data_IF_183854974638
#
_entry.id   IF_183854974638
#
_cell.length_a   1.000
_cell.length_b   1.000
_cell.length_c   1.000
_cell.angle_alpha   90.00
_cell.angle_beta   90.00
_cell.angle_gamma   90.00
#
_symmetry.space_group_name_H-M   'P 1'
#
loop_
_entity.id
_entity.type
_entity.pdbx_description
1 polymer ?
#
# COMPACT_ATOMS: atom_id res chain seq x y z
N UNK A 1 43.81 35.32 35.37
CA UNK A 1 42.98 36.95 35.96
C UNK A 1 41.74 36.24 35.74
N UNK A 2 40.88 35.69 36.82
CA UNK A 2 40.43 36.03 37.76
C UNK A 2 39.21 36.34 37.56
N UNK A 3 38.63 35.54 37.90
CA UNK A 3 36.54 36.08 38.37
C UNK A 3 36.50 35.29 39.50
N UNK A 4 36.11 35.36 40.43
CA UNK A 4 35.87 34.85 41.98
C UNK A 4 34.47 34.92 42.46
N UNK A 5 34.47 33.66 42.74
CA UNK A 5 33.12 33.27 43.37
C UNK A 5 32.50 33.67 44.81
N UNK A 6 31.94 34.51 44.54
CA UNK A 6 31.32 35.24 45.82
C UNK A 6 29.82 34.92 46.52
N UNK A 7 30.67 34.44 47.89
CA UNK A 7 29.26 34.52 48.78
C UNK A 7 27.61 33.96 48.52
N UNK A 8 27.62 33.76 50.01
CA UNK A 8 25.90 33.24 50.38
C UNK A 8 25.20 31.75 50.79
N UNK A 9 25.97 31.39 51.75
CA UNK A 9 25.27 30.75 52.95
C UNK A 9 24.53 30.90 53.73
N UNK A 10 23.37 31.26 53.63
CA UNK A 10 22.50 31.59 54.62
C UNK A 10 21.99 30.33 55.33
N UNK A 11 22.31 30.35 56.69
CA UNK A 11 21.94 29.49 57.60
C UNK A 11 20.36 30.00 57.84
N UNK A 12 19.73 28.89 57.98
CA UNK A 12 18.09 28.83 58.52
C UNK A 12 17.73 27.41 59.39
N UNK A 13 18.25 27.48 60.52
CA UNK A 13 18.33 26.38 61.96
C UNK A 13 16.51 26.52 61.82
N UNK A 14 15.84 26.14 63.06
CA UNK A 14 14.91 26.14 63.65
C UNK A 14 13.43 26.01 62.88
N UNK A 15 12.70 25.34 62.55
CA UNK A 15 11.69 24.74 63.33
C UNK A 15 11.15 23.59 62.82
N UNK A 16 11.39 22.57 63.55
CA UNK A 16 11.40 20.80 63.71
C UNK A 16 9.63 21.13 64.60
N UNK A 17 8.74 21.82 63.63
CA UNK A 17 7.51 21.35 64.61
C UNK A 17 6.66 20.05 64.18
N UNK A 18 7.13 19.45 64.89
CA UNK A 18 6.30 17.82 65.57
C UNK A 18 5.03 18.43 65.78
N UNK A 19 4.22 18.90 64.85
CA UNK A 19 2.55 18.05 64.58
C UNK A 19 2.67 16.86 64.82
N UNK A 20 2.68 16.09 66.31
CA UNK A 20 1.85 14.59 66.57
C UNK A 20 0.34 14.90 65.91
N UNK A 21 0.05 14.18 65.04
CA UNK A 21 -1.08 14.07 64.38
C UNK A 21 -0.60 12.72 63.75
N UNK A 22 -1.16 11.83 64.09
CA UNK A 22 -1.20 10.46 63.69
C UNK A 22 -1.72 10.69 61.96
N UNK A 23 -1.00 11.09 61.09
CA UNK A 23 -1.27 10.92 59.52
C UNK A 23 -2.03 9.94 59.21
N UNK A 24 -3.51 9.82 59.62
CA UNK A 24 -4.38 8.63 59.42
C UNK A 24 -4.18 8.40 58.37
N UNK A 25 -3.77 7.07 57.72
CA UNK A 25 -4.34 6.64 56.34
C UNK A 25 -5.15 6.19 56.22
N UNK A 26 -5.29 7.17 54.64
CA UNK A 26 -6.73 7.25 53.63
C UNK A 26 -7.49 5.49 54.12
N UNK A 27 -8.67 5.59 54.52
CA UNK A 27 -9.15 4.25 54.78
C UNK A 27 -10.72 4.18 53.97
N UNK A 28 -10.81 5.53 53.17
CA UNK A 28 -12.08 4.74 52.14
C UNK A 28 -11.75 5.67 50.91
N UNK A 29 -12.27 5.42 49.90
CA UNK A 29 -11.98 5.82 48.24
C UNK A 29 -13.20 6.89 48.35
N UNK A 30 -12.90 8.12 47.78
CA UNK A 30 -13.99 9.22 47.31
C UNK A 30 -14.08 8.76 45.43
N UNK A 31 -15.63 8.34 45.53
CA UNK A 31 -15.61 7.96 43.80
C UNK A 31 -15.70 9.05 43.05
N UNK A 32 -16.82 10.37 43.56
CA UNK A 32 -16.65 11.27 42.82
C UNK A 32 -15.28 12.12 42.51
N UNK A 33 -14.88 12.33 43.21
CA UNK A 33 -13.35 12.97 43.44
C UNK A 33 -11.79 12.10 42.85
N UNK A 34 -12.23 10.91 42.27
CA UNK A 34 -10.98 9.31 42.26
C UNK A 34 -9.91 9.58 43.13
N UNK A 35 -10.05 9.92 44.17
CA UNK A 35 -8.80 9.94 45.14
C UNK A 35 -8.85 9.22 46.42
N UNK A 36 -8.28 8.63 47.34
CA UNK A 36 -8.30 7.87 48.55
C UNK A 36 -8.61 9.13 49.56
N UNK A 37 -9.54 9.04 50.64
CA UNK A 37 -9.23 10.05 51.46
C UNK A 37 -9.66 9.54 52.90
N UNK A 38 -9.35 10.32 53.98
CA UNK A 38 -9.85 10.10 55.46
C UNK A 38 -11.49 9.86 55.35
N UNK A 39 -12.19 8.83 56.71
CA UNK A 39 -13.86 9.15 56.62
C UNK A 39 -13.55 9.62 57.22
N UNK A 40 -13.01 10.68 58.39
CA UNK A 40 -13.49 11.70 58.57
C UNK A 40 -13.75 12.88 57.56
N UNK A 41 -13.02 13.34 56.40
CA UNK A 41 -12.87 13.87 55.24
C UNK A 41 -14.59 13.59 54.85
N UNK A 42 -15.06 12.84 54.98
CA UNK A 42 -16.13 12.50 54.39
C UNK A 42 -17.58 12.75 55.10
N UNK A 43 -17.27 12.23 57.14
CA UNK A 43 -18.33 12.90 57.95
C UNK A 43 -18.42 14.17 58.22
N UNK A 44 -17.39 15.12 57.83
CA UNK A 44 -17.19 16.66 58.54
C UNK A 44 -16.31 17.34 57.74
N UNK A 45 -15.52 16.95 56.63
CA UNK A 45 -14.93 17.45 55.85
C UNK A 45 -15.46 17.86 54.62
N UNK A 46 -14.60 18.26 53.26
CA UNK A 46 -15.10 18.77 51.76
C UNK A 46 -15.87 17.57 51.27
N UNK A 47 -15.83 16.50 51.67
CA UNK A 47 -15.99 14.88 51.23
C UNK A 47 -17.77 14.69 51.29
N UNK A 48 -18.37 15.66 52.19
CA UNK A 48 -19.67 15.24 52.66
C UNK A 48 -20.92 14.86 51.71
N UNK A 49 -21.05 14.93 50.71
CA UNK A 49 -21.77 14.93 50.07
C UNK A 49 -20.97 14.25 48.14
N UNK A 50 -19.99 13.84 48.70
CA UNK A 50 -19.39 12.79 47.62
C UNK A 50 -19.59 11.22 47.94
N UNK A 51 -19.95 10.57 47.12
CA UNK A 51 -20.11 9.18 47.04
C UNK A 51 -18.84 8.53 47.38
N UNK A 52 -18.56 7.73 48.67
CA UNK A 52 -17.68 6.90 48.66
C UNK A 52 -17.72 5.19 48.95
N UNK A 53 -16.64 4.75 48.77
CA UNK A 53 -16.59 3.16 48.71
C UNK A 53 -15.07 2.36 49.74
N UNK A 54 -15.23 1.83 50.51
CA UNK A 54 -14.02 1.06 50.96
C UNK A 54 -12.92 0.74 50.02
N UNK A 55 -11.77 1.11 50.27
CA UNK A 55 -10.69 0.91 49.57
C UNK A 55 -10.53 -0.49 48.79
N UNK A 56 -10.61 -1.65 49.46
CA UNK A 56 -10.90 -3.06 49.07
C UNK A 56 -12.18 -3.12 47.92
N UNK A 57 -12.94 -2.84 47.85
CA UNK A 57 -14.57 -2.84 47.11
C UNK A 57 -14.17 -1.94 45.87
N UNK A 58 -13.58 -0.65 46.35
CA UNK A 58 -13.25 0.32 44.86
C UNK A 58 -12.17 0.06 44.40
N UNK A 59 -11.19 -1.20 44.82
CA UNK A 59 -10.00 -1.50 44.09
C UNK A 59 -10.73 -2.51 43.25
N UNK A 60 -11.68 -3.62 43.85
CA UNK A 60 -11.74 -4.59 42.99
C UNK A 60 -13.11 -3.96 41.91
N UNK A 61 -13.24 -3.22 42.21
CA UNK A 61 -14.59 -2.42 41.00
C UNK A 61 -14.10 -1.74 39.98
N UNK A 62 -12.94 -1.01 40.29
CA UNK A 62 -11.98 -0.69 39.03
C UNK A 62 -11.66 -1.78 38.34
N UNK A 63 -11.26 -2.75 38.59
CA UNK A 63 -10.53 -4.45 38.30
C UNK A 63 -10.94 -4.69 37.66
N UNK A 64 -12.86 -4.91 37.87
CA UNK A 64 -13.52 -5.62 37.18
C UNK A 64 -13.66 -4.54 35.89
N UNK A 65 -14.08 -3.04 36.22
CA UNK A 65 -13.80 -2.28 35.00
C UNK A 65 -13.29 -2.50 33.80
N UNK A 66 -11.70 -2.47 34.27
CA UNK A 66 -10.67 -2.66 33.80
C UNK A 66 -10.63 -3.78 32.83
N UNK A 67 -11.01 -5.14 33.17
CA UNK A 67 -11.08 -6.01 32.73
C UNK A 67 -12.22 -6.14 31.23
N UNK A 68 -12.99 -5.49 31.71
CA UNK A 68 -14.42 -5.79 30.74
C UNK A 68 -13.80 -4.69 29.73
N UNK A 69 -12.81 -3.65 29.96
CA UNK A 69 -12.57 -2.59 29.24
C UNK A 69 -11.62 -3.61 28.00
N UNK A 70 -10.42 -4.07 28.40
CA UNK A 70 -9.56 -4.63 28.00
C UNK A 70 -10.51 -5.79 27.20
N UNK A 71 -11.18 -6.61 27.42
CA UNK A 71 -12.47 -7.83 26.97
C UNK A 71 -12.55 -6.98 25.35
N UNK A 72 -13.42 -5.45 25.84
CA UNK A 72 -14.02 -4.70 24.81
C UNK A 72 -12.93 -4.33 23.23
N UNK A 73 -11.47 -4.45 23.80
CA UNK A 73 -10.35 -3.97 23.38
C UNK A 73 -10.11 -5.20 22.32
N UNK A 74 -9.89 -6.35 22.88
CA UNK A 74 -9.51 -7.62 22.55
C UNK A 74 -10.10 -8.24 21.28
N UNK A 75 -11.90 -7.55 21.74
CA UNK A 75 -12.97 -7.91 20.85
C UNK A 75 -12.93 -7.00 19.05
N UNK A 76 -12.04 -5.65 19.99
CA UNK A 76 -12.37 -4.39 18.96
C UNK A 76 -10.91 -5.34 17.81
N UNK A 77 -9.99 -5.44 18.58
CA UNK A 77 -8.77 -6.26 17.93
C UNK A 77 -8.96 -7.33 16.92
N UNK A 78 -9.56 -8.47 17.30
CA UNK A 78 -10.34 -9.37 16.56
C UNK A 78 -10.82 -9.00 15.46
N UNK A 79 -11.50 -7.77 15.13
CA UNK A 79 -12.94 -7.36 14.34
C UNK A 79 -11.85 -6.96 13.30
N UNK A 80 -10.66 -5.74 13.91
CA UNK A 80 -10.20 -5.36 12.84
C UNK A 80 -8.68 -6.13 12.07
N UNK A 81 -8.36 -7.02 12.64
CA UNK A 81 -7.81 -7.99 11.65
C UNK A 81 -8.30 -8.61 10.98
N UNK A 82 -9.44 -9.24 11.20
CA UNK A 82 -10.59 -9.97 10.59
C UNK A 82 -10.88 -9.02 9.31
N UNK A 83 -11.22 -7.67 9.48
CA UNK A 83 -11.18 -6.29 8.27
C UNK A 83 -10.45 -6.48 7.83
N UNK A 84 -8.56 -6.73 7.92
CA UNK A 84 -7.58 -6.37 7.37
C UNK A 84 -7.40 -7.78 6.46
N UNK A 85 -7.98 -8.92 7.30
CA UNK A 85 -7.62 -10.16 5.95
C UNK A 85 -8.35 -10.22 5.02
N UNK A 86 -9.74 -9.45 5.42
CA UNK A 86 -10.62 -9.59 4.09
C UNK A 86 -10.15 -8.34 2.83
N UNK A 87 -9.50 -7.14 3.18
CA UNK A 87 -8.88 -6.25 2.60
C UNK A 87 -7.62 -6.89 1.40
N UNK A 88 -7.02 -7.68 2.33
CA UNK A 88 -5.92 -8.96 1.83
C UNK A 88 -6.36 -9.65 0.33
N UNK A 89 -7.52 -10.19 0.79
CA UNK A 89 -8.19 -11.07 -0.04
C UNK A 89 -8.52 -10.31 -1.54
N UNK A 90 -9.32 -9.08 -0.93
CA UNK A 90 -9.56 -8.17 -2.32
C UNK A 90 -8.26 -7.58 -3.60
N UNK A 91 -7.52 -7.24 -2.16
CA UNK A 91 -6.05 -7.05 -3.06
C UNK A 91 -5.59 -8.05 -3.82
N UNK A 92 -5.91 -9.08 -3.57
CA UNK A 92 -4.89 -10.44 -4.29
C UNK A 92 -6.22 -10.85 -5.36
N UNK A 93 -7.39 -10.78 -5.41
CA UNK A 93 -8.07 -10.79 -6.22
C UNK A 93 -8.46 -10.21 -7.20
N UNK A 94 -8.05 -8.38 -7.23
CA UNK A 94 -7.95 -7.16 -7.67
C UNK A 94 -6.67 -7.95 -8.92
N UNK A 95 -5.55 -8.05 -8.22
CA UNK A 95 -4.34 -7.90 -8.56
C UNK A 95 -4.33 -9.51 -9.50
N UNK A 96 -4.92 -10.67 -9.52
CA UNK A 96 -5.05 -11.20 -10.08
C UNK A 96 -5.73 -11.25 -11.38
N UNK A 97 -6.89 -10.07 -11.19
CA UNK A 97 -8.09 -9.66 -11.96
C UNK A 97 -6.83 -9.04 -13.52
N UNK A 98 -6.41 -8.02 -12.96
CA UNK A 98 -5.48 -7.43 -13.44
C UNK A 98 -4.20 -8.35 -14.44
N UNK A 99 -3.81 -9.07 -13.84
CA UNK A 99 -2.42 -9.69 -14.34
C UNK A 99 -2.95 -10.86 -15.35
N UNK A 100 -4.37 -11.38 -15.42
CA UNK A 100 -5.44 -12.55 -16.10
C UNK A 100 -5.41 -11.45 -17.58
N UNK A 101 -6.11 -9.90 -17.17
CA UNK A 101 -6.17 -9.23 -18.22
C UNK A 101 -5.30 -8.35 -19.34
N UNK A 102 -4.21 -8.55 -18.62
CA UNK A 102 -2.68 -8.07 -18.94
C UNK A 102 -2.67 -9.42 -19.64
N UNK A 103 -1.95 -10.59 -19.20
CA UNK A 103 -1.78 -11.65 -20.44
C UNK A 103 -2.67 -12.31 -21.70
N UNK A 104 -4.24 -12.00 -21.59
CA UNK A 104 -5.10 -11.92 -22.51
C UNK A 104 -5.04 -10.88 -23.33
N UNK A 105 -4.61 -9.84 -23.17
CA UNK A 105 -3.91 -8.50 -23.86
C UNK A 105 -2.56 -8.91 -24.47
N UNK A 106 -1.98 -9.41 -23.87
CA UNK A 106 -0.23 -9.41 -24.69
C UNK A 106 -0.76 -10.64 -25.61
N UNK A 107 -1.60 -12.15 -25.69
CA UNK A 107 -1.95 -12.98 -26.21
C UNK A 107 -2.50 -12.29 -27.16
N UNK A 108 -3.66 -11.59 -27.38
CA UNK A 108 -4.36 -11.35 -28.79
C UNK A 108 -3.59 -10.19 -29.33
N UNK A 109 -2.52 -9.19 -28.66
CA UNK A 109 -2.11 -8.32 -29.59
C UNK A 109 -0.41 -9.09 -30.41
N UNK A 110 -0.23 -10.04 -29.42
CA UNK A 110 1.05 -10.87 -30.82
C UNK A 110 0.46 -11.61 -31.81
N UNK A 111 -0.85 -12.37 -31.65
CA UNK A 111 -1.49 -12.86 -32.39
C UNK A 111 -1.67 -12.25 -33.89
N UNK A 112 -2.31 -10.64 -33.30
CA UNK A 112 -2.67 -9.89 -34.24
C UNK A 112 -1.38 -8.96 -34.99
N UNK A 113 -0.27 -9.07 -34.34
CA UNK A 113 0.99 -8.66 -35.44
C UNK A 113 1.51 -10.19 -35.58
N UNK A 114 1.42 -11.23 -35.61
CA UNK A 114 1.37 -12.03 -36.49
C UNK A 114 1.01 -12.35 -37.80
N UNK A 115 -0.40 -12.09 -37.27
CA UNK A 115 -1.01 -11.94 -38.62
C UNK A 115 -0.73 -11.03 -39.48
N UNK A 116 -0.72 -9.80 -38.86
CA UNK A 116 -0.03 -8.82 -39.80
C UNK A 116 1.08 -9.01 -40.55
N UNK A 117 2.37 -9.77 -39.84
CA UNK A 117 3.50 -9.95 -40.26
C UNK A 117 3.31 -10.94 -41.32
N UNK A 118 2.32 -11.67 -41.50
CA UNK A 118 2.24 -13.42 -42.54
C UNK A 118 2.10 -12.33 -43.69
N UNK A 119 0.83 -11.64 -43.44
CA UNK A 119 0.11 -10.67 -44.65
C UNK A 119 0.93 -10.23 -45.45
N UNK A 120 1.95 -9.54 -44.79
CA UNK A 120 2.76 -8.59 -45.54
C UNK A 120 3.90 -9.37 -46.35
N UNK A 121 4.31 -10.50 -45.77
CA UNK A 121 5.31 -11.49 -46.23
C UNK A 121 4.51 -12.29 -47.71
N UNK A 122 3.31 -12.79 -47.52
CA UNK A 122 2.25 -12.93 -48.42
C UNK A 122 2.37 -12.11 -49.96
N UNK A 123 1.62 -10.79 -49.56
CA UNK A 123 1.76 -9.49 -50.35
C UNK A 123 3.20 -9.08 -51.25
N UNK A 124 4.43 -9.21 -50.35
CA UNK A 124 5.48 -9.16 -51.05
C UNK A 124 6.18 -10.82 -52.04
N UNK A 125 5.85 -11.31 -51.29
CA UNK A 125 6.08 -12.72 -52.44
C UNK A 125 4.93 -12.37 -53.56
N UNK A 126 4.03 -12.25 -54.14
CA UNK A 126 2.65 -12.01 -54.56
C UNK A 126 3.89 -10.97 -55.19
N UNK A 127 4.30 -9.64 -54.89
CA UNK A 127 4.50 -8.58 -55.83
C UNK A 127 5.68 -9.03 -56.50
N UNK A 128 6.74 -9.90 -55.62
CA UNK A 128 8.01 -10.68 -56.30
C UNK A 128 7.81 -11.13 -57.38
N UNK A 129 6.33 -12.19 -57.32
CA UNK A 129 6.10 -13.39 -58.61
C UNK A 129 5.83 -12.22 -59.73
N UNK A 130 4.87 -11.56 -59.28
CA UNK A 130 4.41 -11.02 -60.50
C UNK A 130 5.28 -9.83 -61.21
N UNK A 131 6.56 -9.36 -60.71
CA UNK A 131 7.50 -8.80 -61.11
C UNK A 131 8.42 -9.32 -61.97
N UNK A 132 8.60 -10.94 -61.28
CA UNK A 132 9.48 -11.90 -62.09
C UNK A 132 8.51 -12.47 -62.99
N UNK A 133 7.34 -12.66 -63.60
CA UNK A 133 6.34 -12.81 -64.68
C UNK A 133 6.29 -11.67 -65.64
N UNK A 134 6.40 -10.65 -65.41
CA UNK A 134 6.94 -9.41 -66.50
C UNK A 134 7.60 -9.35 -66.61
N UNK A 135 9.14 -9.34 -66.31
CA UNK A 135 10.10 -9.34 -66.30
C UNK A 135 10.67 -10.32 -67.72
N UNK A 136 10.19 -11.84 -67.14
CA UNK A 136 10.52 -12.69 -67.90
C UNK A 136 9.89 -12.45 -69.44
N UNK A 137 8.84 -11.92 -69.27
CA UNK A 137 7.72 -11.74 -70.41
C UNK A 137 8.69 -10.69 -71.63
N UNK A 138 9.22 -9.72 -70.96
CA UNK A 138 9.75 -8.50 -71.62
C UNK A 138 11.22 -9.04 -71.85
N UNK A 139 11.40 -10.40 -71.19
CA UNK A 139 12.86 -11.14 -72.04
C UNK A 139 12.69 -11.33 -73.16
N UNK A 140 11.53 -12.34 -73.01
CA UNK A 140 11.11 -12.93 -74.47
C UNK A 140 10.64 -11.99 -75.34
N UNK A 141 9.77 -11.23 -75.31
CA UNK A 141 9.88 -10.33 -76.50
C UNK A 141 10.69 -9.53 -77.33
N UNK A 142 12.18 -9.00 -75.85
CA UNK A 142 13.49 -8.55 -76.92
C UNK A 142 14.01 -9.66 -77.56
N UNK A 143 14.25 -10.83 -76.95
CA UNK A 143 14.67 -12.09 -77.88
C UNK A 143 13.73 -12.01 -79.37
N UNK A 144 12.60 -12.14 -79.15
CA UNK A 144 11.55 -12.19 -80.94
C UNK A 144 11.96 -11.53 -81.51
N UNK A 145 11.96 -10.43 -80.65
CA UNK A 145 12.31 -8.90 -81.64
C UNK A 145 13.84 -8.73 -82.47
N UNK A 146 15.02 -9.12 -81.42
CA UNK A 146 16.63 -9.97 -82.21
C UNK A 146 15.70 -10.80 -82.98
N UNK A 147 15.18 -12.09 -83.44
CA UNK A 147 15.15 -12.76 -84.29
C UNK A 147 14.58 -12.31 -85.67
N UNK A 148 13.64 -11.71 -85.36
CA UNK A 148 12.98 -10.79 -86.27
C UNK A 148 13.97 -9.53 -87.01
N UNK A 149 14.54 -9.00 -86.55
CA UNK A 149 15.55 -8.00 -86.72
C UNK A 149 16.70 -9.09 -87.88
N UNK A 150 17.15 -10.02 -87.44
CA UNK A 150 17.99 -10.55 -87.69
C UNK A 150 17.38 -11.13 -89.02
N UNK A 151 16.38 -11.65 -88.95
CA UNK A 151 15.78 -12.48 -90.25
C UNK A 151 15.13 -11.14 -91.43
N UNK A 152 15.19 -10.22 -91.19
CA UNK A 152 14.88 -9.02 -91.86
C UNK A 152 16.13 -8.81 -92.35
N UNK A 153 17.81 -8.56 -91.88
CA UNK A 153 18.74 -8.44 -92.52
C UNK A 153 19.14 -9.33 -93.57
N UNK A 154 18.63 -10.81 -92.99
CA UNK A 154 19.41 -12.06 -94.09
C UNK A 154 18.24 -11.56 -95.00
N UNK A 155 16.96 -11.83 -95.27
CA UNK A 155 16.10 -11.15 -96.40
C UNK A 155 16.80 -10.02 -97.31
N UNK A 156 17.36 -9.23 -96.66
CA UNK A 156 17.89 -7.95 -97.46
C UNK A 156 19.00 -8.57 -97.89
N UNK A 157 20.07 -9.03 -97.42
CA UNK A 157 21.22 -9.42 -98.20
C UNK A 157 21.08 -10.43 -99.09
N UNK A 158 20.07 -11.52 -99.14
CA UNK A 158 19.79 -11.98 -100.39
C UNK A 158 19.15 -11.49 -101.60
N UNK A 159 18.76 -10.21 -101.50
CA UNK A 159 17.82 -9.59 -103.06
C UNK A 159 19.04 -8.47 -102.99
N UNK A 160 20.07 -8.62 -103.20
CA UNK A 160 21.28 -7.45 -103.62
C UNK A 160 22.32 -8.60 -104.44
#
# INVERSE_FOLDING_TARGET
SREELSSGGISDDWSSQAVSEEEEAADVFCSTCKIPIRAFDKLFGEHKEHEVAQLPSAVDSEKEEIHKNMCKLEDQIAQMENFASHLEEIFITVEENFGRQEQNFEVHYNDAVQVLAQKYEEQLEALGEEKRQKLEALYEQLVSCGKDLDACKELTDTTQ
#
